data_IF_696376393517
#
_entry.id   IF_696376393517
#
_cell.length_a   1.000
_cell.length_b   1.000
_cell.length_c   1.000
_cell.angle_alpha   90.00
_cell.angle_beta   90.00
_cell.angle_gamma   90.00
#
_symmetry.space_group_name_H-M   'P 1'
#
loop_
_entity.id
_entity.type
_entity.pdbx_description
1 polymer ?
#
# COMPACT_ATOMS: atom_id res chain seq x y z
N UNK A 1 -3.99 -11.34 6.27
CA UNK A 1 -3.46 -9.80 5.36
C UNK A 1 -3.89 -9.62 4.24
N UNK A 2 -4.11 -8.38 3.34
CA UNK A 2 -4.82 -8.05 2.32
C UNK A 2 -3.65 -7.14 1.75
N UNK A 3 -2.80 -6.91 0.58
CA UNK A 3 -2.07 -6.29 -0.31
C UNK A 3 -2.47 -5.07 -0.75
N UNK A 4 -1.97 -3.66 -0.34
CA UNK A 4 -2.28 -3.11 -2.05
C UNK A 4 -1.30 -1.98 -2.70
N UNK A 5 -1.18 -2.35 -3.65
CA UNK A 5 -0.06 -1.59 -4.40
C UNK A 5 -0.47 -1.33 -5.46
N UNK A 6 0.19 -0.26 -5.99
CA UNK A 6 -0.10 1.03 -6.71
C UNK A 6 1.17 1.81 -6.93
N UNK A 7 0.69 3.13 -7.55
CA UNK A 7 1.66 4.27 -7.94
C UNK A 7 1.95 4.65 -6.51
N UNK A 8 3.28 5.63 -6.73
CA UNK A 8 3.76 6.87 -5.94
C UNK A 8 3.30 8.09 -6.27
N UNK A 9 3.50 9.10 -6.30
CA UNK A 9 3.23 10.33 -6.26
C UNK A 9 3.99 10.76 -7.44
N UNK A 10 4.87 10.40 -8.03
CA UNK A 10 5.19 10.56 -9.36
C UNK A 10 4.77 10.32 -10.86
N UNK A 11 3.50 9.88 -10.19
CA UNK A 11 2.75 9.23 -11.89
C UNK A 11 1.90 10.18 -12.19
N UNK A 12 1.67 10.59 -13.72
CA UNK A 12 1.00 11.22 -14.22
C UNK A 12 -0.54 11.21 -13.85
N UNK A 13 -0.97 9.51 -14.18
CA UNK A 13 -1.87 8.94 -14.23
C UNK A 13 -2.50 8.49 -12.63
N UNK A 14 -1.89 9.45 -11.51
CA UNK A 14 -2.70 9.28 -10.25
C UNK A 14 -3.43 10.86 -10.22
N UNK A 15 -4.76 10.30 -10.71
CA UNK A 15 -6.16 11.11 -10.47
C UNK A 15 -6.76 10.93 -9.39
N UNK A 16 -7.35 12.28 -9.10
CA UNK A 16 -8.34 12.37 -8.03
C UNK A 16 -9.40 10.79 -7.96
N UNK A 17 -9.62 10.62 -8.72
CA UNK A 17 -10.69 9.33 -8.94
C UNK A 17 -10.16 8.23 -8.40
N UNK A 18 -8.52 7.82 -8.68
CA UNK A 18 -7.68 6.87 -8.66
C UNK A 18 -7.38 6.95 -6.81
N UNK A 19 -6.81 8.04 -6.46
CA UNK A 19 -6.93 8.45 -4.79
C UNK A 19 -8.39 8.09 -3.92
N UNK A 20 -9.38 8.47 -4.47
CA UNK A 20 -11.06 8.19 -4.16
C UNK A 20 -11.23 6.59 -3.98
N UNK A 21 -11.07 5.56 -5.29
CA UNK A 21 -10.58 4.50 -4.81
C UNK A 21 -9.70 4.02 -4.12
N UNK A 22 -8.72 4.22 -4.35
CA UNK A 22 -7.65 3.55 -3.00
C UNK A 22 -7.73 3.63 -1.59
N UNK A 23 -8.45 5.05 -1.30
CA UNK A 23 -9.35 5.23 -0.12
C UNK A 23 -10.50 4.24 0.07
N UNK A 24 -11.45 4.15 -0.64
CA UNK A 24 -12.44 2.94 -0.41
C UNK A 24 -11.90 1.90 -0.31
N UNK A 25 -11.08 1.15 -1.15
CA UNK A 25 -10.38 0.14 -0.66
C UNK A 25 -9.99 -0.03 0.57
N UNK A 26 -8.95 0.73 0.87
CA UNK A 26 -8.59 0.68 2.62
C UNK A 26 -9.31 0.57 3.29
N UNK A 27 -10.67 1.69 3.01
CA UNK A 27 -11.93 1.32 3.84
C UNK A 27 -12.43 0.15 4.42
N UNK A 28 -12.85 -0.58 3.04
CA UNK A 28 -13.09 -2.02 3.24
C UNK A 28 -12.51 -3.33 3.84
N UNK A 29 -11.29 -3.00 3.00
CA UNK A 29 -10.56 -3.70 3.85
C UNK A 29 -10.30 -3.87 5.72
N UNK A 30 -10.40 -2.34 5.97
CA UNK A 30 -10.30 -2.00 7.43
C UNK A 30 -11.60 -2.83 7.90
N UNK A 31 -13.45 -2.29 7.43
CA UNK A 31 -14.74 -3.12 7.61
C UNK A 31 -14.64 -3.96 7.74
N UNK A 32 -13.74 -5.13 7.08
CA UNK A 32 -13.60 -6.37 7.12
C UNK A 32 -13.29 -7.20 7.97
N UNK A 33 -12.30 -6.53 8.95
CA UNK A 33 -11.41 -6.51 10.14
C UNK A 33 -9.65 -7.54 9.21
N UNK A 34 -9.52 -7.08 7.69
CA UNK A 34 -8.25 -7.56 7.65
C UNK A 34 -6.97 -6.28 7.73
N UNK A 35 -6.02 -6.37 7.89
CA UNK A 35 -4.97 -5.98 8.13
C UNK A 35 -4.56 -5.30 6.77
N UNK A 36 -4.13 -4.15 6.43
CA UNK A 36 -3.70 -3.65 4.62
C UNK A 36 -2.00 -4.03 5.20
N UNK A 37 -1.84 -4.23 4.25
CA UNK A 37 0.15 -4.24 3.95
C UNK A 37 0.15 -3.73 2.54
N UNK A 38 1.26 -2.54 2.47
CA UNK A 38 1.47 -2.21 1.34
C UNK A 38 3.23 -1.81 1.25
N UNK A 39 3.57 -0.99 0.49
CA UNK A 39 5.02 -0.28 0.00
C UNK A 39 5.29 0.69 0.90
N UNK A 40 4.46 1.16 1.89
CA UNK A 40 4.33 2.68 3.12
C UNK A 40 4.91 3.74 2.77
N UNK A 41 4.99 3.93 1.48
CA UNK A 41 5.07 5.51 0.85
C UNK A 41 3.68 6.03 0.17
N UNK A 42 3.84 6.99 -0.92
CA UNK A 42 2.87 8.00 -1.15
C UNK A 42 1.65 6.77 -2.27
N UNK A 43 1.15 8.23 -2.70
CA UNK A 43 -0.01 7.77 -3.83
C UNK A 43 -1.10 6.56 -3.75
N UNK A 44 -1.17 5.78 -4.37
CA UNK A 44 -2.31 4.56 -3.90
C UNK A 44 -2.23 4.35 -2.33
N UNK A 45 -0.56 4.20 -1.47
CA UNK A 45 -0.53 2.81 -0.97
C UNK A 45 -1.10 4.32 0.39
N UNK A 46 -0.85 5.30 0.71
CA UNK A 46 -1.31 6.87 1.72
C UNK A 46 -2.35 6.79 1.20
N UNK A 47 -3.30 6.69 0.24
CA UNK A 47 -4.80 6.80 0.29
C UNK A 47 -5.20 5.41 0.92
N UNK A 48 -4.97 4.15 0.37
CA UNK A 48 -5.63 3.28 1.14
C UNK A 48 -5.08 3.29 2.70
N UNK A 49 -4.14 3.46 3.35
CA UNK A 49 -3.51 3.34 4.15
C UNK A 49 -4.47 4.29 5.54
N UNK A 50 -4.82 5.30 4.37
CA UNK A 50 -6.01 6.50 4.97
C UNK A 50 -6.91 6.11 5.42
N UNK A 51 -7.32 5.44 3.94
CA UNK A 51 -8.87 5.24 4.68
C UNK A 51 -9.07 3.95 5.25
N UNK A 52 -8.10 2.64 4.97
CA UNK A 52 -8.10 1.97 6.33
C UNK A 52 -8.23 2.65 7.77
N UNK A 53 -7.72 3.42 8.19
CA UNK A 53 -7.41 4.45 9.50
C UNK A 53 -8.96 5.12 9.63
N UNK A 54 -9.75 5.15 8.87
CA UNK A 54 -10.84 5.65 9.12
C UNK A 54 -12.05 4.80 9.73
N UNK A 55 -11.34 3.43 9.45
CA UNK A 55 -12.47 1.77 10.28
C UNK A 55 -11.42 1.35 11.34
N UNK A 56 -10.42 2.51 12.17
CA UNK A 56 -9.82 1.97 12.93
C UNK A 56 -8.78 0.72 12.49
N UNK A 57 -8.68 0.27 11.21
CA UNK A 57 -7.66 -0.80 10.65
C UNK A 57 -6.05 -0.58 10.85
N UNK A 58 -5.47 -1.49 11.12
CA UNK A 58 -4.43 -1.92 11.30
C UNK A 58 -3.34 -1.98 9.89
N UNK A 59 -2.34 -0.58 9.65
CA UNK A 59 -1.66 -0.63 8.35
C UNK A 59 -0.18 -0.90 8.70
N UNK A 60 0.08 -2.24 7.51
CA UNK A 60 1.78 -2.44 7.60
C UNK A 60 2.46 -1.78 6.30
N UNK A 61 3.31 -1.21 6.50
CA UNK A 61 4.40 -0.30 5.61
C UNK A 61 5.66 -1.34 5.37
N UNK A 62 5.89 -1.80 4.57
CA UNK A 62 7.25 -2.85 4.09
C UNK A 62 8.40 -1.62 3.16
N UNK A 63 9.24 -1.08 3.67
CA UNK A 63 9.68 0.19 3.23
C UNK A 63 11.13 -0.51 3.03
N UNK A 64 11.77 0.12 1.78
CA UNK A 64 13.15 -0.39 0.92
C UNK A 64 14.22 0.36 2.11
N UNK A 65 14.53 1.32 1.92
CA UNK A 65 15.73 1.61 2.99
C UNK A 65 15.41 2.49 4.31
N UNK A 66 14.17 3.22 4.60
CA UNK A 66 14.43 4.06 6.09
C UNK A 66 12.70 3.86 6.31
N UNK A 67 12.28 3.72 7.84
CA UNK A 67 11.23 4.18 8.37
C UNK A 67 10.14 4.98 7.92
N UNK A 68 11.49 6.05 7.93
CA UNK A 68 11.09 7.27 8.35
C UNK A 68 10.25 7.93 6.91
N UNK A 69 10.50 7.01 5.66
CA UNK A 69 10.01 7.28 4.41
C UNK A 69 8.22 6.50 4.30
N UNK A 70 8.00 6.08 5.80
CA UNK A 70 6.50 5.67 6.18
C UNK A 70 5.61 6.68 6.01
N UNK A 71 4.57 6.37 5.13
CA UNK A 71 3.26 7.95 5.22
C UNK A 71 2.95 7.88 6.82
N UNK A 72 2.16 8.94 7.02
CA UNK A 72 1.54 8.87 8.00
C UNK A 72 0.67 8.24 8.84
N UNK A 73 0.00 7.34 7.68
CA UNK A 73 -1.32 6.50 8.12
C UNK A 73 -0.47 4.97 8.35
N UNK A 74 1.09 4.88 8.07
CA UNK A 74 1.34 3.25 8.65
C UNK A 74 1.44 2.98 9.93
N UNK A 75 0.96 2.12 10.73
CA UNK A 75 1.00 2.01 12.25
C UNK A 75 2.41 0.87 12.51
N UNK A 76 2.70 0.18 11.13
CA UNK A 76 3.41 -0.97 11.57
C UNK A 76 4.96 -0.85 10.27
N UNK A 77 5.81 0.05 10.12
CA UNK A 77 6.80 0.25 9.72
C UNK A 77 8.19 -0.69 9.71
N UNK A 78 8.01 -1.15 8.93
CA UNK A 78 9.62 -2.62 8.31
C UNK A 78 10.48 -1.78 7.32
N UNK A 79 11.86 -1.87 8.16
CA UNK A 79 12.71 -1.22 7.10
C UNK A 79 13.21 -2.57 6.47
N UNK A 80 13.73 -2.63 5.05
CA UNK A 80 14.20 -4.19 4.88
C UNK A 80 15.78 -3.88 4.21
N UNK A 81 16.25 -2.77 4.13
CA UNK A 81 17.33 -2.89 3.13
C UNK A 81 17.72 -2.87 1.92
N UNK A 82 16.33 -3.63 1.26
CA UNK A 82 15.93 -4.36 0.04
C UNK A 82 16.28 -3.67 -1.46
N UNK A 83 15.70 -2.13 -0.72
CA UNK A 83 15.24 -1.41 -1.88
C UNK A 83 14.13 -2.04 -2.46
N UNK A 84 13.93 -1.98 -4.40
CA UNK A 84 13.16 -2.64 -4.96
C UNK A 84 12.14 -4.16 -4.78
N UNK A 85 13.72 -4.67 -4.05
CA UNK A 85 13.29 -6.35 -4.30
C UNK A 85 12.14 -6.61 -2.63
N UNK A 86 12.05 -5.89 -2.04
CA UNK A 86 11.38 -5.62 -0.68
C UNK A 86 9.72 -5.93 -1.84
N UNK A 87 9.76 -5.31 -2.69
CA UNK A 87 8.18 -5.31 -2.90
C UNK A 87 7.28 -6.91 -3.04
N UNK A 88 8.40 -8.06 -3.70
CA UNK A 88 8.57 -9.43 -3.19
C UNK A 88 7.71 -9.46 -1.88
N UNK A 89 8.03 -8.52 -0.91
CA UNK A 89 7.39 -9.53 1.07
C UNK A 89 6.10 -8.92 0.99
N UNK A 90 5.63 -7.58 0.47
CA UNK A 90 4.35 -7.00 0.51
C UNK A 90 3.61 -8.18 -0.21
N UNK A 91 3.91 -8.94 -1.70
CA UNK A 91 2.89 -9.84 -2.24
C UNK A 91 2.91 -10.98 -1.51
N UNK A 92 4.20 -11.70 -0.85
CA UNK A 92 4.32 -13.07 -0.04
C UNK A 92 3.75 -13.03 1.22
N UNK A 93 3.29 -11.83 1.85
CA UNK A 93 3.10 -11.65 3.20
C UNK A 93 1.62 -11.59 3.35
N UNK A 94 0.95 -11.11 1.98
CA UNK A 94 -0.59 -11.40 1.87
C UNK A 94 -1.23 -12.46 1.31
N UNK A 95 -2.44 -12.42 1.61
CA UNK A 95 -3.59 -13.85 1.63
C UNK A 95 -4.08 -13.34 0.05
N UNK A 96 -4.17 -11.97 -0.60
CA UNK A 96 -4.93 -11.44 -1.29
C UNK A 96 -4.11 -9.97 -1.84
N UNK A 97 -4.10 -9.50 -3.15
CA UNK A 97 -3.41 -8.91 -3.70
C UNK A 97 -4.39 -7.95 -4.27
N UNK A 98 -4.69 -6.22 -4.01
CA UNK A 98 -5.50 -5.60 -4.82
C UNK A 98 -4.58 -4.53 -5.31
N UNK A 99 -4.25 -4.54 -6.85
CA UNK A 99 -3.80 -3.53 -7.81
C UNK A 99 -4.57 -2.29 -8.39
N UNK A 100 -4.08 -1.24 -7.83
CA UNK A 100 -4.56 0.09 -7.84
C UNK A 100 -4.00 0.52 -8.90
N UNK A 101 -4.47 1.18 -10.89
CA UNK A 101 -3.70 2.05 -11.32
C UNK A 101 -1.93 1.87 -11.15
N UNK A 102 -1.63 0.57 -11.53
CA UNK A 102 -0.50 0.59 -11.70
C UNK A 102 0.51 0.69 -12.93
N UNK A 103 1.95 0.95 -12.71
CA UNK A 103 2.96 0.92 -13.92
C UNK A 103 3.86 -0.36 -13.73
N UNK A 104 4.76 -0.84 -14.38
CA UNK A 104 5.80 -1.79 -14.20
C UNK A 104 6.27 -2.10 -12.85
N UNK A 105 6.01 -1.42 -12.20
CA UNK A 105 6.37 -1.79 -10.33
C UNK A 105 4.69 -2.87 -9.98
N UNK A 106 3.81 -2.37 -10.64
CA UNK A 106 2.36 -3.09 -9.98
C UNK A 106 2.05 -4.34 -10.69
N UNK A 107 2.75 -4.57 -12.19
CA UNK A 107 2.71 -5.69 -13.19
C UNK A 107 3.76 -6.68 -12.70
N UNK A 108 5.11 -6.45 -11.98
CA UNK A 108 5.98 -7.34 -11.60
C UNK A 108 5.14 -7.74 -9.83
N UNK A 109 4.12 -7.44 -9.17
CA UNK A 109 3.81 -7.94 -8.35
C UNK A 109 2.87 -8.84 -8.60
N UNK A 110 2.18 -9.01 -9.57
CA UNK A 110 1.20 -10.19 -10.42
C UNK A 110 1.96 -11.07 -10.67
N UNK A 111 2.77 -10.96 -11.45
CA UNK A 111 4.04 -12.11 -12.05
C UNK A 111 4.30 -12.77 -10.72
#
# INVERSE_FOLDING_TARGET
MIAVCGSDYDDNDLDDTVISMAEEVGKEIAKHGAILICGGRGGVMEAACRGAKENSGITVGILPFSKEEANPYVDIAIETGLGNVRNFLVVKSADAIIAICGRWGTLNEIS
#
